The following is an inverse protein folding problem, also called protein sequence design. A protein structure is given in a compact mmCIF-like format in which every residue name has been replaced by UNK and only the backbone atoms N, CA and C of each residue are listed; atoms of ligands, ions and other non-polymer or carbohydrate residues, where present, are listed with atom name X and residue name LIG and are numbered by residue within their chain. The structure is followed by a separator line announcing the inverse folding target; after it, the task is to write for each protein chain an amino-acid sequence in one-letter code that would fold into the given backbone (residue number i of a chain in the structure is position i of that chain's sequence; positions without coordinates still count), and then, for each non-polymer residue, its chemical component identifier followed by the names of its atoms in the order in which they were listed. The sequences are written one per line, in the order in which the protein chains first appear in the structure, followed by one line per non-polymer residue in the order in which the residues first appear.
data_IF_805263305340
#
_entry.id   IF_805263305340
#
_cell.length_a   1.000
_cell.length_b   1.000
_cell.length_c   1.000
_cell.angle_alpha   90.00
_cell.angle_beta   90.00
_cell.angle_gamma   90.00
#
_symmetry.space_group_name_H-M   'P 1'
#
loop_
_entity.id
_entity.type
_entity.pdbx_description
1 polymer ?
#
# COMPACT_ATOMS: atom_id res chain seq x y z
N UNK A 1 -0.64 11.36 -5.72
CA UNK A 1 -1.40 12.16 -4.80
C UNK A 1 -2.40 10.67 -4.20
N UNK A 2 -2.78 10.74 -3.14
CA UNK A 2 -3.57 9.77 -2.48
C UNK A 2 -5.08 9.99 -2.23
N UNK A 3 -5.50 8.46 -1.48
CA UNK A 3 -6.98 8.63 -1.03
C UNK A 3 -7.44 9.32 -0.01
N UNK A 4 -6.67 10.19 0.71
CA UNK A 4 -6.84 10.99 2.07
C UNK A 4 -7.71 12.40 1.88
N UNK A 5 -8.61 12.96 1.88
CA UNK A 5 -9.19 13.46 1.47
C UNK A 5 -9.88 14.36 2.64
N UNK A 6 -10.60 15.37 2.23
CA UNK A 6 -11.77 16.16 2.96
C UNK A 6 -13.14 15.49 2.55
N UNK A 7 -14.19 15.32 3.31
CA UNK A 7 -15.14 15.47 3.11
C UNK A 7 -16.58 15.71 4.44
N UNK A 8 -17.29 16.54 4.17
CA UNK A 8 -17.95 17.16 5.01
C UNK A 8 -16.81 17.83 6.30
N UNK A 9 -15.79 18.31 5.95
CA UNK A 9 -14.97 18.68 6.78
C UNK A 9 -14.14 18.00 7.98
N UNK A 10 -14.47 16.49 7.52
CA UNK A 10 -14.07 14.94 8.11
C UNK A 10 -12.47 15.02 7.25
N UNK A 11 -11.66 14.24 7.83
CA UNK A 11 -10.49 14.17 6.96
C UNK A 11 -11.00 12.64 7.11
N UNK A 12 -10.96 11.85 5.88
CA UNK A 12 -10.98 10.54 5.61
C UNK A 12 -10.41 9.78 4.78
N UNK A 13 -10.01 8.09 5.10
CA UNK A 13 -8.72 7.70 4.53
C UNK A 13 -9.90 7.12 3.77
N UNK A 14 -9.84 6.92 2.26
CA UNK A 14 -11.02 6.85 1.58
C UNK A 14 -12.39 6.64 1.73
N UNK A 15 -13.44 5.49 2.32
CA UNK A 15 -14.71 6.08 2.64
C UNK A 15 -14.72 6.55 4.20
N UNK A 16 -13.82 6.19 4.75
CA UNK A 16 -13.46 5.79 6.46
C UNK A 16 -12.90 7.00 7.40
N UNK A 17 -13.67 7.72 7.91
CA UNK A 17 -12.90 8.65 8.81
C UNK A 17 -12.21 8.95 9.62
N UNK A 18 -11.01 9.20 10.08
CA UNK A 18 -9.66 9.03 10.24
C UNK A 18 -10.02 9.23 12.30
N UNK A 19 -11.26 10.14 12.06
CA UNK A 19 -11.30 10.15 13.62
C UNK A 19 -12.22 8.87 14.43
N UNK A 20 -12.37 8.52 13.33
CA UNK A 20 -13.51 6.82 13.97
C UNK A 20 -12.31 5.79 14.10
N UNK A 21 -11.25 5.76 13.22
CA UNK A 21 -10.18 4.98 13.35
C UNK A 21 -9.34 5.29 14.52
N UNK A 22 -9.18 6.61 14.77
CA UNK A 22 -8.39 6.91 15.96
C UNK A 22 -9.30 6.49 17.71
N UNK A 23 -10.30 6.45 17.22
CA UNK A 23 -11.41 6.13 18.29
C UNK A 23 -11.08 4.90 18.38
N UNK A 24 -11.15 4.03 17.47
CA UNK A 24 -11.36 2.67 17.74
C UNK A 24 -9.99 1.76 17.99
N UNK A 25 -8.59 2.51 17.59
CA UNK A 25 -7.94 1.67 17.36
C UNK A 25 -6.75 2.64 18.36
N UNK A 26 -7.14 3.90 19.00
CA UNK A 26 -5.94 4.54 19.71
C UNK A 26 -5.04 5.57 19.15
N UNK A 27 -4.45 6.30 19.45
CA UNK A 27 -3.37 7.13 19.08
C UNK A 27 -2.09 6.60 19.91
N UNK A 28 -0.65 6.82 19.22
CA UNK A 28 -0.55 7.07 17.55
C UNK A 28 -1.10 5.70 16.90
N UNK A 29 -1.72 5.92 15.52
CA UNK A 29 -2.41 4.78 14.59
C UNK A 29 -1.17 5.43 13.03
N UNK A 30 -1.00 4.30 12.29
CA UNK A 30 -0.71 4.29 10.94
C UNK A 30 -1.80 4.12 10.28
N UNK A 31 -2.70 4.86 9.42
CA UNK A 31 -3.31 4.72 8.44
C UNK A 31 -2.94 3.85 6.60
N UNK A 32 -3.18 3.25 6.05
CA UNK A 32 -2.82 3.31 4.58
C UNK A 32 -3.82 2.94 4.17
N UNK A 33 -3.96 3.22 2.64
CA UNK A 33 -5.09 3.13 2.18
C UNK A 33 -4.86 2.38 0.57
N UNK A 34 -5.47 1.40 0.62
CA UNK A 34 -5.17 0.28 -0.37
C UNK A 34 -5.22 0.99 -1.79
N UNK A 35 -6.63 2.03 -1.90
CA UNK A 35 -6.35 2.25 -3.62
C UNK A 35 -5.54 2.98 -3.59
N UNK A 36 -4.64 3.79 -2.89
CA UNK A 36 -3.81 4.51 -3.29
C UNK A 36 -2.42 3.72 -3.92
N UNK A 37 -2.13 2.39 -2.94
CA UNK A 37 -0.93 1.35 -3.32
C UNK A 37 -1.24 1.08 -4.51
N UNK A 38 -2.45 0.71 -4.82
CA UNK A 38 -3.10 -0.29 -6.08
C UNK A 38 -2.80 0.72 -7.23
N UNK A 39 -3.24 2.05 -6.80
CA UNK A 39 -2.96 3.38 -7.98
C UNK A 39 -1.38 3.36 -8.39
N UNK A 40 -0.84 3.58 -7.29
CA UNK A 40 0.21 3.81 -7.57
C UNK A 40 1.32 2.70 -8.33
N UNK A 41 0.83 1.21 -7.86
CA UNK A 41 1.29 0.28 -8.58
C UNK A 41 0.89 0.09 -10.27
N UNK A 42 -0.38 0.56 -9.94
CA UNK A 42 -0.57 0.25 -11.64
C UNK A 42 -0.09 1.12 -12.42
N UNK A 43 -0.06 2.20 -11.85
CA UNK A 43 0.24 3.60 -12.42
C UNK A 43 2.45 3.18 -13.03
N UNK A 44 2.67 2.60 -12.13
CA UNK A 44 4.38 2.33 -12.18
C UNK A 44 4.34 1.01 -13.63
N UNK A 45 3.75 -0.30 -13.32
CA UNK A 45 3.39 -0.69 -14.29
C UNK A 45 2.68 -0.64 -15.91
N UNK A 46 1.69 0.32 -16.13
CA UNK A 46 1.08 0.47 -16.84
C UNK A 46 2.35 1.42 -17.94
N UNK A 47 3.34 1.88 -17.14
CA UNK A 47 4.34 2.78 -17.83
C UNK A 47 5.24 2.36 -18.71
N UNK A 48 5.34 0.94 -17.95
CA UNK A 48 6.32 -0.71 -19.16
C UNK A 48 4.93 -1.48 -19.95
N UNK A 49 3.90 -1.33 -20.09
CA UNK A 49 3.14 -1.76 -20.44
C UNK A 49 3.37 -2.88 -21.79
N UNK A 50 4.20 -2.08 -23.17
CA UNK A 50 4.78 -2.57 -23.95
C UNK A 50 5.71 -2.69 -23.89
N UNK A 51 6.60 -3.32 -22.38
CA UNK A 51 7.94 -4.39 -22.61
C UNK A 51 7.92 -5.21 -21.95
N UNK A 52 8.09 -6.35 -21.86
CA UNK A 52 8.09 -7.66 -21.12
C UNK A 52 8.49 -6.94 -19.49
N UNK A 53 8.41 -6.86 -18.41
CA UNK A 53 8.85 -6.30 -17.35
C UNK A 53 8.28 -6.98 -15.82
N UNK A 54 8.82 -6.68 -14.96
CA UNK A 54 8.05 -7.04 -13.47
C UNK A 54 9.16 -6.34 -12.54
N UNK A 55 8.02 -5.65 -12.00
CA UNK A 55 7.82 -4.63 -11.25
C UNK A 55 8.22 -4.96 -9.77
N UNK A 56 9.45 -4.66 -9.20
CA UNK A 56 9.98 -5.41 -8.05
C UNK A 56 9.79 -4.51 -6.83
N UNK A 57 8.42 -4.50 -6.05
CA UNK A 57 8.67 -3.29 -4.47
C UNK A 57 9.88 -3.68 -4.08
N UNK A 58 9.88 -2.49 -3.37
CA UNK A 58 11.39 -2.81 -2.79
C UNK A 58 10.75 -2.86 -1.23
N UNK A 59 10.61 -3.86 -0.45
CA UNK A 59 10.19 -4.67 0.63
C UNK A 59 10.39 -3.39 2.23
N UNK A 60 11.53 -3.40 1.76
CA UNK A 60 12.26 -2.21 3.12
C UNK A 60 11.37 -1.32 3.25
N UNK A 61 10.63 -0.46 2.76
CA UNK A 61 9.66 0.92 2.56
C UNK A 61 8.74 0.63 3.05
N UNK A 62 8.12 -0.58 3.16
CA UNK A 62 6.90 -0.80 4.11
C UNK A 62 6.96 -2.60 3.76
N UNK A 63 7.10 -3.42 5.03
CA UNK A 63 7.03 -4.82 4.96
C UNK A 63 6.12 -5.05 5.42
N UNK A 64 4.80 -4.24 5.82
CA UNK A 64 3.78 -4.92 6.37
C UNK A 64 2.96 -5.78 5.42
N UNK A 65 2.55 -6.89 6.39
CA UNK A 65 2.26 -8.83 5.74
C UNK A 65 0.82 -7.87 4.50
N UNK A 66 -0.21 -7.07 5.02
CA UNK A 66 -1.49 -6.98 4.27
C UNK A 66 -1.20 -5.63 3.18
N UNK A 67 -0.24 -5.10 3.21
CA UNK A 67 0.56 -4.26 2.03
C UNK A 67 0.77 -4.81 1.33
N UNK A 68 2.01 -5.94 1.22
CA UNK A 68 3.04 -7.12 0.66
C UNK A 68 1.52 -8.04 0.02
N UNK A 69 0.65 -8.41 0.57
CA UNK A 69 -0.56 -9.06 0.34
C UNK A 69 -1.02 -8.58 -1.08
N UNK A 70 -1.51 -7.20 -0.79
CA UNK A 70 -1.86 -5.99 -1.60
C UNK A 70 -0.88 -6.44 -2.98
N UNK A 71 0.22 -5.85 -2.94
CA UNK A 71 0.84 -5.89 -4.08
C UNK A 71 1.55 -6.97 -4.44
N UNK A 72 1.59 -8.47 -3.67
CA UNK A 72 1.20 -9.92 -4.70
C UNK A 72 0.11 -9.97 -4.99
N UNK A 73 -1.38 -9.95 -5.16
CA UNK A 73 -2.32 -9.82 -5.72
C UNK A 73 -2.50 -9.31 -7.21
N UNK A 74 -1.65 -7.74 -7.15
CA UNK A 74 -1.40 -7.55 -8.44
C UNK A 74 -0.67 -7.61 -9.39
N UNK A 75 -0.01 -9.45 -8.99
CA UNK A 75 1.42 -9.85 -9.88
C UNK A 75 2.77 -8.88 -9.61
N UNK A 76 3.27 -7.91 -8.71
CA UNK A 76 4.26 -7.41 -8.22
C UNK A 76 5.28 -8.92 -7.81
N UNK A 77 6.72 -7.93 -8.02
CA UNK A 77 8.00 -9.15 -7.09
C UNK A 77 8.09 -8.25 -6.33
N UNK A 78 9.07 -8.90 -5.34
CA UNK A 78 9.61 -8.17 -4.04
C UNK A 78 11.18 -7.84 -3.99
N UNK A 79 11.79 -6.82 -4.46
CA UNK A 79 12.72 -6.95 -3.91
C UNK A 79 13.53 -6.46 -2.44
N UNK A 80 13.62 -7.88 -2.06
CA UNK A 80 14.32 -8.34 -0.27
C UNK A 80 15.80 -8.30 -0.38
N UNK A 81 16.20 -7.54 1.15
CA UNK A 81 17.72 -7.77 1.42
C UNK A 81 17.94 -8.41 2.95
N UNK A 82 16.97 -9.00 2.86
CA UNK A 82 16.82 -9.73 4.68
C UNK A 82 16.34 -11.26 4.23
N UNK A 83 16.41 -12.49 5.35
CA UNK A 83 15.38 -13.59 5.10
C UNK A 83 14.42 -13.17 5.83
N UNK A 84 14.02 -12.28 6.97
CA UNK A 84 13.32 -11.66 7.12
C UNK A 84 12.00 -11.14 6.46
N UNK A 85 12.62 -10.05 5.63
CA UNK A 85 11.63 -9.89 4.06
C UNK A 85 11.38 -11.28 3.41
N UNK A 86 12.44 -11.89 3.00
CA UNK A 86 11.99 -13.03 2.31
C UNK A 86 10.34 -14.23 2.92
N UNK A 87 10.78 -14.32 4.47
CA UNK A 87 9.45 -14.77 5.44
C UNK A 87 8.07 -14.07 4.87
N UNK A 88 8.39 -12.83 5.20
CA UNK A 88 7.15 -12.09 5.43
C UNK A 88 6.13 -12.21 3.41
N UNK A 89 6.76 -12.59 2.12
CA UNK A 89 6.69 -12.54 1.22
C UNK A 89 5.94 -13.77 1.21
N UNK A 90 6.45 -15.18 1.68
CA UNK A 90 5.95 -16.44 1.30
C UNK A 90 4.44 -16.01 2.18
#
# INVERSE_FOLDING_TARGET
MDFFNYKDQSLMAEGVSLASIAEQHGTPCYVYSRETLERHYNAYANAFSSHPSLICYAVKACSNIAILNVLAKLGAGFDIVSIGELERVL
#
